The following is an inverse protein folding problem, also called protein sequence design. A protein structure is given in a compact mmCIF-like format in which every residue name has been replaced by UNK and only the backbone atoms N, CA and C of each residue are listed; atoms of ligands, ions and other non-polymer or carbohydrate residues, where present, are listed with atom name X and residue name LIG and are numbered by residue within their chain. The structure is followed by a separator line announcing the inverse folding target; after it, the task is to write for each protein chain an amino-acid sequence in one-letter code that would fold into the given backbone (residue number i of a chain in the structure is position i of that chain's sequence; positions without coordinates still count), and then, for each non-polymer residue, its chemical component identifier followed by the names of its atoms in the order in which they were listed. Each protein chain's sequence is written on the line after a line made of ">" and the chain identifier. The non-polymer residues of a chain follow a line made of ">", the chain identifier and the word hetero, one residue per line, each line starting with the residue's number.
data_IF_301686320728
#
_entry.id   IF_301686320728
#
_cell.length_a   1.000
_cell.length_b   1.000
_cell.length_c   1.000
_cell.angle_alpha   90.00
_cell.angle_beta   90.00
_cell.angle_gamma   90.00
#
_symmetry.space_group_name_H-M   'P 1'
#
loop_
_entity.id
_entity.type
_entity.pdbx_description
1 polymer ?
#
# COMPACT_ATOMS: atom_id res chain seq x y z
N UNK A 1 14.39 -5.78 7.47
CA UNK A 1 13.25 -5.85 7.93
C UNK A 1 12.51 -5.38 9.07
N UNK A 2 11.42 -3.99 8.31
CA UNK A 2 11.06 -3.15 9.35
C UNK A 2 9.63 -3.86 10.06
N UNK A 3 9.67 -4.18 11.55
CA UNK A 3 7.86 -4.87 11.88
C UNK A 3 7.19 -3.96 11.86
N UNK A 4 6.06 -4.02 11.54
CA UNK A 4 4.79 -3.31 11.75
C UNK A 4 3.73 -4.00 12.72
N UNK A 5 3.04 -3.49 13.61
CA UNK A 5 2.04 -4.05 14.28
C UNK A 5 0.76 -3.01 14.15
N UNK A 6 -0.60 -3.80 13.74
CA UNK A 6 -2.03 -3.10 13.59
C UNK A 6 -2.74 -3.84 14.27
N UNK A 7 -3.68 -2.84 14.96
CA UNK A 7 -5.04 -3.47 15.56
C UNK A 7 -5.76 -4.71 14.11
N UNK A 8 -6.48 -5.38 14.67
CA UNK A 8 -7.42 -5.98 13.83
C UNK A 8 -8.81 -5.12 13.25
N UNK A 9 -9.23 -4.26 13.71
CA UNK A 9 -9.90 -2.98 13.16
C UNK A 9 -9.32 -2.39 12.27
N UNK A 10 -7.98 -2.09 11.62
CA UNK A 10 -7.42 -0.99 11.31
C UNK A 10 -8.23 -1.13 9.61
N UNK A 11 -8.38 0.45 9.79
CA UNK A 11 -9.47 1.02 8.66
C UNK A 11 -8.23 1.89 7.25
N UNK A 12 -9.35 1.57 6.09
CA UNK A 12 -8.39 1.88 4.61
C UNK A 12 -7.88 3.34 4.99
N UNK A 13 -8.20 4.77 5.61
CA UNK A 13 -8.09 5.74 6.25
C UNK A 13 -6.67 5.77 7.02
N UNK A 14 -6.89 4.87 7.68
CA UNK A 14 -5.53 4.77 9.07
C UNK A 14 -4.54 3.90 7.78
N UNK A 15 -4.60 2.98 6.95
CA UNK A 15 -3.42 2.59 6.19
C UNK A 15 -3.02 3.65 5.28
N UNK A 16 -3.63 4.56 4.99
CA UNK A 16 -3.42 5.84 3.94
C UNK A 16 -2.31 6.72 5.00
N UNK A 17 -2.91 6.86 5.70
CA UNK A 17 -2.19 7.70 6.51
C UNK A 17 -0.73 7.22 7.50
N UNK A 18 -0.79 6.20 7.33
CA UNK A 18 0.43 5.08 7.56
C UNK A 18 1.38 5.09 6.40
N UNK A 19 0.53 4.45 5.36
CA UNK A 19 1.69 5.00 3.97
C UNK A 19 2.42 6.49 4.08
N UNK A 20 1.35 7.44 4.42
CA UNK A 20 1.72 8.69 3.85
C UNK A 20 2.93 9.16 4.97
N UNK A 21 2.77 8.50 5.89
CA UNK A 21 4.08 8.96 7.35
C UNK A 21 5.07 7.94 6.95
N UNK A 22 4.78 6.87 6.80
CA UNK A 22 6.15 6.13 6.36
C UNK A 22 7.15 6.69 5.32
N UNK A 23 6.04 7.24 4.03
CA UNK A 23 6.82 7.74 2.64
C UNK A 23 7.49 9.09 3.31
N UNK A 24 6.99 10.01 3.41
CA UNK A 24 7.80 10.75 4.37
C UNK A 24 8.97 10.83 4.95
N UNK A 25 8.61 10.08 6.14
CA UNK A 25 10.50 9.68 6.27
C UNK A 25 11.24 9.36 5.70
N UNK A 26 10.90 8.15 4.70
CA UNK A 26 11.80 7.99 3.31
C UNK A 26 12.15 9.27 2.09
N UNK A 27 11.66 10.17 2.48
CA UNK A 27 11.92 10.98 1.74
C UNK A 27 11.34 10.94 0.46
N UNK A 28 10.09 10.35 0.53
CA UNK A 28 9.45 9.99 -1.08
C UNK A 28 8.04 10.56 -0.91
N UNK A 29 7.64 11.65 -1.91
CA UNK A 29 6.56 12.22 -1.45
C UNK A 29 4.99 11.27 -2.01
N UNK A 30 4.09 11.53 -1.25
CA UNK A 30 3.37 10.34 -1.11
C UNK A 30 2.20 11.21 -2.01
N UNK A 31 2.03 12.18 -3.08
CA UNK A 31 1.31 12.95 -3.30
C UNK A 31 -0.37 12.26 -3.47
N UNK A 32 -0.08 11.35 -4.32
CA UNK A 32 -1.07 10.52 -4.92
C UNK A 32 -1.82 9.82 -3.79
N UNK A 33 -1.18 9.54 -2.81
CA UNK A 33 -2.22 9.32 -1.73
C UNK A 33 -2.93 10.09 -0.28
N UNK A 34 -2.40 11.28 -0.44
CA UNK A 34 -2.84 12.77 -0.25
C UNK A 34 -4.43 12.96 -0.65
N UNK A 35 -4.60 12.65 -1.96
CA UNK A 35 -5.69 13.18 -2.32
C UNK A 35 -6.80 12.09 -2.27
N UNK A 36 -6.21 11.09 -1.96
CA UNK A 36 -7.37 10.03 -1.28
C UNK A 36 -8.44 10.63 -0.40
N UNK A 37 -7.09 10.76 0.10
CA UNK A 37 -7.86 11.19 1.89
C UNK A 37 -9.10 12.10 1.71
N UNK A 38 -9.00 12.72 0.41
CA UNK A 38 -10.18 13.89 0.36
C UNK A 38 -11.50 12.83 0.09
N UNK A 39 -12.00 11.59 0.20
CA UNK A 39 -12.93 10.84 0.12
C UNK A 39 -13.97 11.11 1.16
N UNK A 40 -15.28 11.39 0.70
CA UNK A 40 -16.19 11.24 1.58
C UNK A 40 -16.64 10.19 2.89
N UNK A 41 -16.66 9.36 2.28
CA UNK A 41 -16.56 7.72 3.18
C UNK A 41 -15.53 6.64 2.65
N UNK A 42 -15.77 5.66 3.41
CA UNK A 42 -14.81 4.39 3.52
C UNK A 42 -15.26 3.80 2.45
N UNK A 43 -16.45 3.67 1.40
CA UNK A 43 -16.92 2.76 0.49
C UNK A 43 -16.02 3.24 -0.66
N UNK A 44 -16.34 4.68 -1.06
CA UNK A 44 -15.07 5.36 -2.02
C UNK A 44 -13.58 5.78 -1.79
N UNK A 45 -13.48 5.31 -0.61
CA UNK A 45 -11.98 5.32 -0.65
C UNK A 45 -12.08 4.03 -0.74
N UNK A 46 -12.32 2.93 -0.65
CA UNK A 46 -11.93 1.43 -0.94
C UNK A 46 -12.15 1.61 -2.62
N UNK A 47 -13.22 2.16 -2.92
CA UNK A 47 -13.05 1.78 -4.19
C UNK A 47 -11.98 2.92 -5.10
N UNK A 48 -11.61 3.75 -4.52
CA UNK A 48 -10.20 4.35 -4.81
C UNK A 48 -9.10 3.73 -5.28
N UNK A 49 -8.86 3.04 -3.40
CA UNK A 49 -7.71 2.02 -3.72
C UNK A 49 -8.07 0.93 -4.67
N UNK A 50 -8.94 0.08 -4.88
CA UNK A 50 -9.26 -0.85 -5.88
C UNK A 50 -8.99 -0.42 -7.43
N UNK A 51 -9.29 0.94 -7.80
CA UNK A 51 -8.58 1.74 -8.76
C UNK A 51 -7.86 1.46 -9.33
N UNK A 52 -6.70 2.06 -8.29
CA UNK A 52 -5.18 2.32 -8.17
C UNK A 52 -4.78 1.32 -8.26
N UNK A 53 -5.20 -0.29 -7.35
CA UNK A 53 -4.53 -1.03 -7.52
C UNK A 53 -4.71 -1.75 -8.49
N UNK A 54 -5.35 -2.12 -9.47
CA UNK A 54 -5.71 -2.91 -10.69
C UNK A 54 -5.87 -2.07 -11.28
N UNK A 55 -5.36 -0.63 -12.01
CA UNK A 55 -5.16 0.28 -12.82
C UNK A 55 -3.42 0.07 -13.30
N UNK A 56 -3.21 -0.58 -13.98
CA UNK A 56 -2.02 -0.98 -14.81
C UNK A 56 -1.27 0.51 -15.08
N UNK A 57 -0.79 1.80 -15.00
CA UNK A 57 -0.33 2.77 -15.35
C UNK A 57 0.90 2.11 -14.92
N UNK A 58 1.82 1.78 -16.21
CA UNK A 58 2.99 1.81 -15.96
C UNK A 58 4.35 2.05 -15.67
N UNK A 59 3.91 4.15 -15.93
CA UNK A 59 4.39 5.04 -15.61
C UNK A 59 4.68 5.22 -13.98
N UNK A 60 3.83 5.10 -13.36
CA UNK A 60 3.51 5.53 -11.60
C UNK A 60 3.90 4.03 -11.45
N UNK A 61 3.91 3.03 -11.83
CA UNK A 61 4.23 1.57 -10.65
C UNK A 61 6.14 1.60 -11.19
N UNK A 62 6.61 1.83 -12.54
CA UNK A 62 8.10 1.81 -12.70
C UNK A 62 8.74 3.00 -11.94
N UNK A 63 8.10 4.07 -11.41
CA UNK A 63 8.23 5.46 -10.50
C UNK A 63 8.70 4.89 -9.41
N UNK A 64 8.00 4.24 -8.97
CA UNK A 64 7.36 3.67 -7.66
C UNK A 64 8.37 2.39 -7.23
N UNK A 65 8.48 1.30 -8.29
CA UNK A 65 9.64 0.64 -8.04
C UNK A 65 11.09 0.86 -8.14
N UNK A 66 11.17 2.41 -9.10
CA UNK A 66 12.87 2.73 -8.74
C UNK A 66 13.18 3.47 -7.22
N UNK A 67 12.04 4.32 -6.59
CA UNK A 67 12.06 4.60 -5.22
C UNK A 67 11.86 3.20 -4.44
N UNK A 68 11.25 2.05 -4.26
CA UNK A 68 11.43 1.27 -3.60
C UNK A 68 13.03 -0.13 -3.47
N UNK A 69 13.61 0.17 -4.94
CA UNK A 69 15.05 0.18 -4.83
C UNK A 69 15.90 0.72 -4.19
N UNK A 70 16.06 2.20 -4.33
CA UNK A 70 16.53 3.03 -3.60
C UNK A 70 16.63 3.03 -2.06
N UNK A 71 14.74 3.27 -1.73
CA UNK A 71 14.95 3.40 -0.55
C UNK A 71 13.71 1.73 -0.08
N UNK A 72 14.79 1.09 0.46
CA UNK A 72 13.88 -0.39 0.66
C UNK A 72 12.33 -0.79 1.31
N UNK A 73 12.40 0.92 2.36
CA UNK A 73 11.23 0.43 3.21
C UNK A 73 10.25 1.16 2.93
N UNK A 74 10.23 2.11 1.53
CA UNK A 74 9.08 2.27 0.95
C UNK A 74 7.66 1.60 1.34
N UNK A 75 6.70 2.22 1.86
CA UNK A 75 4.99 1.83 2.13
C UNK A 75 4.16 1.60 1.14
N UNK A 76 3.44 0.55 0.73
CA UNK A 76 2.83 1.04 -0.23
C UNK A 76 0.97 0.24 0.20
N UNK A 77 0.76 1.10 -0.92
CA UNK A 77 -0.92 0.44 -0.24
C UNK A 77 -1.64 -1.13 -0.04
N UNK A 78 -0.79 -1.73 -0.78
CA UNK A 78 -0.96 -3.12 -1.69
C UNK A 78 -0.66 -3.98 -0.30
N UNK A 79 0.42 -3.38 0.53
CA UNK A 79 1.26 -3.79 1.45
C UNK A 79 0.05 -4.31 2.59
N UNK A 80 -0.83 -3.29 3.11
CA UNK A 80 -1.91 -3.20 3.97
C UNK A 80 -3.49 -3.94 3.24
N UNK A 81 -3.20 -4.00 1.87
CA UNK A 81 -4.68 -4.59 0.98
C UNK A 81 -4.22 -5.91 1.18
N UNK A 82 -2.66 -6.42 1.49
CA UNK A 82 -2.82 -7.98 1.47
C UNK A 82 -3.37 -8.51 2.96
N UNK A 83 -3.07 -7.55 3.97
CA UNK A 83 -3.26 -7.58 5.21
C UNK A 83 -4.93 -7.59 5.60
N UNK A 84 -5.46 -6.70 5.14
CA UNK A 84 -6.66 -6.15 5.37
C UNK A 84 -8.21 -6.10 4.43
N UNK A 85 -7.78 -6.38 3.24
CA UNK A 85 -8.44 -6.84 2.01
C UNK A 85 -9.49 -7.49 1.75
N UNK A 86 -9.31 -8.64 2.35
CA UNK A 86 -10.83 -8.95 3.06
C UNK A 86 -11.58 -8.73 3.96
N UNK A 87 -11.14 -8.13 5.19
CA UNK A 87 -11.66 -7.36 6.10
C UNK A 87 -12.45 -5.47 5.64
N UNK A 88 -12.03 -5.31 4.43
CA UNK A 88 -11.96 -4.15 3.41
C UNK A 88 -13.15 -4.46 2.56
N UNK A 89 -13.45 -5.61 2.29
CA UNK A 89 -14.84 -6.61 1.21
C UNK A 89 -14.33 -5.83 -0.43
N UNK A 90 -12.63 -6.09 0.05
CA UNK A 90 -12.44 -5.91 -1.53
C UNK A 90 -12.41 -6.76 -2.71
N UNK A 91 -12.71 -6.52 -3.82
CA UNK A 91 -12.49 -7.83 -4.92
C UNK A 91 -11.16 -8.63 -4.80
N UNK A 92 -11.47 -9.93 -4.76
CA UNK A 92 -10.26 -10.38 -5.14
C UNK A 92 -9.60 -10.51 -5.71
N UNK A 93 -9.58 -9.48 -7.01
CA UNK A 93 -8.76 -9.21 -8.26
C UNK A 93 -7.82 -7.89 -7.77
N UNK A 94 -8.31 -7.32 -6.82
CA UNK A 94 -7.36 -6.28 -6.16
C UNK A 94 -6.58 -7.25 -5.15
N UNK A 95 -7.08 -7.60 -4.09
CA UNK A 95 -6.47 -8.79 -3.48
C UNK A 95 -5.31 -9.85 -4.29
N UNK A 96 -5.37 -10.44 -5.53
CA UNK A 96 -4.26 -11.23 -5.98
C UNK A 96 -3.19 -9.87 -6.90
N UNK A 97 -4.10 -8.98 -7.42
CA UNK A 97 -2.77 -7.67 -7.61
C UNK A 97 -2.12 -7.25 -7.02
N UNK A 98 -2.79 -6.70 -5.46
CA UNK A 98 -1.70 -6.91 -4.80
C UNK A 98 -0.90 -7.62 -4.03
N UNK A 99 -1.08 -8.83 -3.82
CA UNK A 99 -0.29 -9.89 -3.46
C UNK A 99 1.11 -9.56 -4.34
N UNK A 100 0.62 -9.49 -6.02
CA UNK A 100 1.62 -10.21 -7.17
C UNK A 100 2.83 -8.46 -6.86
N UNK A 101 2.08 -7.31 -6.51
CA UNK A 101 2.59 -6.15 -6.61
C UNK A 101 3.83 -6.13 -5.01
N UNK A 102 3.39 -6.63 -4.35
CA UNK A 102 4.46 -6.80 -3.30
C UNK A 102 5.21 -7.91 -3.42
N UNK A 103 4.73 -8.87 -3.71
CA UNK A 103 6.02 -9.91 -3.89
C UNK A 103 6.94 -9.62 -4.83
N UNK A 104 6.46 -8.32 -6.27
CA UNK A 104 7.48 -7.77 -7.14
C UNK A 104 8.66 -6.83 -6.03
N UNK A 105 7.95 -6.36 -5.10
CA UNK A 105 8.38 -4.67 -4.33
C UNK A 105 9.57 -5.58 -3.37
N UNK A 106 9.44 -6.78 -3.28
CA UNK A 106 10.28 -7.01 -1.82
C UNK A 106 11.59 -7.99 -2.53
N UNK A 107 11.34 -8.32 -3.86
CA UNK A 107 11.97 -8.65 -4.67
C UNK A 107 12.97 -7.63 -5.31
N UNK A 108 12.71 -5.79 -5.91
CA UNK A 108 13.47 -5.25 -5.95
C UNK A 108 13.85 -4.64 -4.76
N UNK A 109 13.38 -5.03 -3.48
CA UNK A 109 14.25 -4.44 -2.34
C UNK A 109 15.05 -5.22 -1.99
N UNK A 110 15.14 -6.41 -2.75
CA UNK A 110 16.30 -7.35 -2.52
C UNK A 110 16.05 -8.28 -1.65
N UNK A 111 14.74 -8.73 -0.79
CA UNK A 111 14.07 -8.97 0.37
C UNK A 111 12.83 -8.62 0.67
N UNK A 112 12.03 -9.18 1.64
CA UNK A 112 11.09 -8.95 2.59
C UNK A 112 11.13 -7.72 2.87
N UNK A 113 10.55 -6.61 2.84
CA UNK A 113 10.40 -5.19 3.24
C UNK A 113 10.07 -5.11 4.73
N UNK A 114 8.76 -5.68 5.08
CA UNK A 114 8.16 -5.86 6.60
C UNK A 114 8.01 -7.18 6.88
N UNK A 115 7.62 -7.01 8.10
CA UNK A 115 6.93 -7.97 8.70
C UNK A 115 6.06 -7.48 9.88
N UNK A 116 4.84 -7.55 8.95
CA UNK A 116 3.47 -7.18 9.26
C UNK A 116 2.62 -8.21 10.13
N UNK A 117 2.00 -7.87 11.01
CA UNK A 117 1.51 -8.46 12.69
C UNK A 117 0.31 -8.18 12.81
N UNK A 118 -0.77 -8.50 12.28
CA UNK A 118 -2.06 -8.18 13.39
C UNK A 118 -2.18 -8.94 14.67
N UNK A 119 -2.90 -8.00 15.89
CA UNK A 119 -3.04 -8.02 16.61
C UNK A 119 -4.20 -7.52 17.67
#
# INVERSE_FOLDING_TARGET
>A
MEQLIFSENFTPKQAITEVIKNNKRQKYNPQRFINMMDAKDNVQLISKIEGLIVSSEEKALGTLLSQIFEKKYILTIEDFVLLFGETWDMSPNAIQTAQDRVKLFDECARGQRFDMKIV
#
